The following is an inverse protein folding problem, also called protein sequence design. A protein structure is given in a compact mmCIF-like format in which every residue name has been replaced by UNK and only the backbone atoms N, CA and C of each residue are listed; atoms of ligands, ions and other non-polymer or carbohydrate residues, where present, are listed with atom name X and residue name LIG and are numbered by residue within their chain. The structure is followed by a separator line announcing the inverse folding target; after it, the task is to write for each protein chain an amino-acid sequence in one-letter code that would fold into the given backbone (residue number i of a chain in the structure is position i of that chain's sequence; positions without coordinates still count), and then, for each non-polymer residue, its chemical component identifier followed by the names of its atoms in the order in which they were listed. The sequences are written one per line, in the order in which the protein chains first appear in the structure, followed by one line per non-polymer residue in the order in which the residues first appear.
data_IF_304124229824
#
_entry.id   IF_304124229824
#
_cell.length_a   1.000
_cell.length_b   1.000
_cell.length_c   1.000
_cell.angle_alpha   90.00
_cell.angle_beta   90.00
_cell.angle_gamma   90.00
#
_symmetry.space_group_name_H-M   'P 1'
#
loop_
_entity.id
_entity.type
_entity.pdbx_description
1 polymer ?
#
# COMPACT_ATOMS: atom_id res chain seq x y z
N UNK A 1 18.95 21.37 15.44
CA UNK A 1 18.36 21.47 13.78
C UNK A 1 17.58 19.58 13.78
N UNK A 2 17.90 18.54 14.52
CA UNK A 2 17.99 17.52 14.07
C UNK A 2 16.25 17.06 14.68
N UNK A 3 15.27 17.94 14.71
CA UNK A 3 13.74 17.50 15.10
C UNK A 3 13.02 17.52 14.02
N UNK A 4 13.50 17.81 13.17
CA UNK A 4 12.40 18.07 11.74
C UNK A 4 12.15 17.02 11.15
N UNK A 5 12.92 15.83 11.24
CA UNK A 5 12.82 14.87 10.36
C UNK A 5 13.23 13.30 11.33
N UNK A 6 12.48 12.46 11.24
CA UNK A 6 12.89 11.09 11.52
C UNK A 6 12.69 9.67 10.30
N UNK A 7 13.38 8.63 10.52
CA UNK A 7 13.61 7.40 9.73
C UNK A 7 12.38 6.47 10.10
N UNK A 8 10.92 6.46 9.20
CA UNK A 8 9.92 5.74 9.17
C UNK A 8 10.42 4.06 9.57
N UNK A 9 11.34 3.69 9.00
CA UNK A 9 12.28 2.35 9.12
C UNK A 9 12.11 2.50 10.75
N UNK A 10 12.70 2.87 11.69
CA UNK A 10 13.07 2.95 13.12
C UNK A 10 11.70 2.49 13.70
N UNK A 11 10.65 3.37 13.36
CA UNK A 11 9.55 3.16 13.99
C UNK A 11 8.75 1.73 13.68
N UNK A 12 8.99 1.52 12.45
CA UNK A 12 8.35 0.12 12.03
C UNK A 12 9.45 -0.95 12.42
N UNK A 13 10.31 -0.58 12.89
CA UNK A 13 11.56 -1.81 13.48
C UNK A 13 11.07 -1.78 15.21
N UNK A 14 10.65 -0.79 15.72
CA UNK A 14 10.66 -0.78 17.21
C UNK A 14 8.95 -1.22 17.55
N UNK A 15 8.35 -1.24 16.19
CA UNK A 15 6.62 -2.45 16.69
C UNK A 15 6.68 -3.91 16.09
N UNK A 16 7.62 -3.48 14.65
CA UNK A 16 7.89 -5.23 14.28
C UNK A 16 8.77 -6.06 14.54
N UNK A 17 8.78 -7.00 15.90
CA UNK A 17 10.07 -7.20 16.98
C UNK A 17 10.65 -8.69 16.27
N UNK A 18 10.11 -9.03 14.73
CA UNK A 18 10.43 -10.52 14.37
C UNK A 18 11.65 -10.21 13.02
N UNK A 19 11.68 -8.93 12.28
CA UNK A 19 12.28 -9.09 11.07
C UNK A 19 13.80 -9.61 11.28
N UNK A 20 14.24 -10.55 10.75
CA UNK A 20 16.03 -10.29 9.98
C UNK A 20 16.15 -9.86 8.84
N UNK A 21 15.13 -9.43 8.59
CA UNK A 21 15.72 -8.56 7.09
C UNK A 21 15.19 -6.47 7.23
N UNK A 22 16.14 -6.03 6.82
CA UNK A 22 15.98 -4.88 6.76
C UNK A 22 14.44 -4.14 6.46
N UNK A 23 13.75 -3.65 6.80
CA UNK A 23 12.36 -2.92 6.37
C UNK A 23 12.36 -2.35 5.19
N UNK A 24 13.53 -1.39 5.19
CA UNK A 24 13.61 -0.98 4.00
C UNK A 24 15.45 -0.64 3.22
N UNK A 25 15.39 -1.24 2.80
CA UNK A 25 16.66 -1.73 1.57
C UNK A 25 17.21 -0.76 0.87
N UNK A 26 17.24 0.63 1.51
CA UNK A 26 17.78 1.77 0.98
C UNK A 26 18.95 2.10 2.18
N UNK A 27 20.29 2.82 1.76
CA UNK A 27 20.63 3.70 2.89
C UNK A 27 20.40 4.79 2.86
N UNK A 28 19.30 5.52 2.34
CA UNK A 28 18.62 6.36 2.14
C UNK A 28 16.98 6.32 2.83
N UNK A 29 17.17 5.61 3.78
CA UNK A 29 15.42 5.63 4.63
C UNK A 29 14.60 6.34 4.30
N UNK A 30 13.36 5.92 4.17
CA UNK A 30 12.45 7.15 4.27
C UNK A 30 11.84 7.66 5.19
N UNK A 31 11.90 9.49 4.91
CA UNK A 31 12.18 10.27 5.87
C UNK A 31 10.64 10.83 6.22
N UNK A 32 10.51 10.91 7.22
CA UNK A 32 9.20 11.39 7.95
C UNK A 32 9.93 13.25 8.03
N UNK A 33 8.95 14.14 7.86
CA UNK A 33 9.46 15.40 7.89
C UNK A 33 8.01 16.22 8.31
N UNK A 34 8.06 17.02 9.46
CA UNK A 34 7.37 17.58 10.41
C UNK A 34 7.16 19.06 9.52
N UNK A 35 5.81 19.73 9.82
CA UNK A 35 5.04 20.83 8.87
C UNK A 35 4.55 20.06 7.62
N UNK A 36 4.33 18.98 7.03
CA UNK A 36 4.24 18.24 6.04
C UNK A 36 3.05 16.71 6.25
N UNK A 37 2.38 16.42 5.82
CA UNK A 37 1.63 15.42 5.71
C UNK A 37 2.76 14.35 5.21
N UNK A 38 3.17 12.77 5.86
CA UNK A 38 3.60 11.85 5.09
C UNK A 38 3.05 10.34 4.37
N UNK A 39 3.06 10.50 3.33
CA UNK A 39 1.93 9.49 2.90
C UNK A 39 2.51 8.09 2.28
N UNK A 40 2.12 7.14 2.82
CA UNK A 40 2.77 5.57 2.89
C UNK A 40 1.85 4.76 2.51
N UNK A 41 2.20 4.25 0.98
CA UNK A 41 1.20 3.54 -0.03
C UNK A 41 1.20 2.31 1.06
N UNK A 42 -0.15 1.56 1.16
CA UNK A 42 -0.48 0.69 1.28
C UNK A 42 -1.72 -0.60 0.07
N UNK A 43 -0.44 -1.10 -0.29
CA UNK A 43 -1.02 -2.22 -1.35
C UNK A 43 -1.38 -3.63 -1.04
N UNK A 44 -2.39 -3.86 -0.51
CA UNK A 44 -3.53 -5.20 -0.43
C UNK A 44 -3.45 -5.83 -1.47
N UNK A 45 -3.41 -7.15 -1.24
CA UNK A 45 -3.87 -8.27 -2.42
C UNK A 45 -3.52 -9.82 -2.17
N UNK A 46 -4.14 -10.50 -2.72
CA UNK A 46 -4.03 -11.63 -2.55
C UNK A 46 -2.61 -12.16 -3.62
N UNK A 47 -2.18 -11.47 -4.53
CA UNK A 47 -0.87 -11.94 -4.94
C UNK A 47 -0.51 -13.48 -5.70
N UNK A 48 -1.22 -14.13 -6.18
CA UNK A 48 -1.11 -15.50 -6.56
C UNK A 48 -0.79 -15.85 -7.67
N UNK A 49 0.40 -15.58 -8.43
CA UNK A 49 1.41 -15.21 -7.98
C UNK A 49 1.39 -13.79 -7.86
N UNK A 50 2.33 -12.68 -7.50
CA UNK A 50 2.61 -11.30 -7.44
C UNK A 50 3.61 -11.49 -9.18
N UNK A 51 3.11 -10.60 -10.27
CA UNK A 51 3.28 -10.54 -11.20
C UNK A 51 3.44 -8.84 -11.96
N UNK A 52 3.78 -8.69 -13.10
CA UNK A 52 4.21 -7.51 -13.79
C UNK A 52 3.44 -6.71 -13.52
N UNK A 53 2.36 -6.86 -13.94
CA UNK A 53 0.90 -5.64 -13.76
C UNK A 53 0.76 -5.20 -12.29
N UNK A 54 1.05 -6.01 -11.03
CA UNK A 54 0.95 -5.40 -9.87
C UNK A 54 2.27 -4.70 -9.73
N UNK A 55 3.51 -5.18 -9.93
CA UNK A 55 4.41 -4.17 -10.17
C UNK A 55 4.29 -2.54 -10.55
N UNK A 56 3.52 -3.02 -11.74
CA UNK A 56 3.20 -1.70 -12.60
C UNK A 56 2.59 -0.68 -12.06
N UNK A 57 1.28 -1.06 -11.45
CA UNK A 57 0.57 -0.30 -10.66
C UNK A 57 1.19 0.01 -9.53
N UNK A 58 2.22 -0.38 -8.30
CA UNK A 58 2.64 -0.42 -7.66
C UNK A 58 3.68 1.34 -7.52
N UNK A 59 4.37 0.67 -8.49
CA UNK A 59 5.37 1.52 -8.86
C UNK A 59 5.13 3.21 -9.49
N UNK A 60 4.04 2.67 -10.76
CA UNK A 60 3.34 4.35 -10.94
C UNK A 60 2.81 4.74 -10.00
N UNK A 61 2.10 4.33 -9.04
CA UNK A 61 0.97 5.21 -8.16
C UNK A 61 2.32 5.76 -7.24
N UNK A 62 3.50 5.01 -6.82
CA UNK A 62 4.44 5.56 -5.88
C UNK A 62 5.68 6.38 -6.67
N UNK A 63 5.90 6.61 -7.79
CA UNK A 63 6.39 7.78 -8.48
C UNK A 63 5.64 8.87 -9.35
N UNK A 64 4.43 8.37 -9.18
CA UNK A 64 3.71 9.66 -9.77
C UNK A 64 2.77 10.72 -8.48
N UNK A 65 2.83 9.95 -7.25
CA UNK A 65 2.79 10.59 -6.09
C UNK A 65 3.63 11.68 -5.04
N UNK A 66 5.31 11.77 -5.89
CA UNK A 66 6.01 12.03 -4.75
C UNK A 66 5.73 13.58 -4.41
N UNK A 67 4.75 14.03 -5.54
CA UNK A 67 4.47 15.92 -5.40
C UNK A 67 3.64 15.72 -4.21
N UNK A 68 2.89 14.74 -3.53
CA UNK A 68 2.25 14.65 -2.50
C UNK A 68 2.74 14.03 -1.29
N UNK A 69 4.16 13.97 -1.34
CA UNK A 69 4.87 13.22 -0.47
C UNK A 69 4.86 12.00 -0.07
N UNK A 70 4.53 11.00 -1.11
CA UNK A 70 4.61 9.81 -0.77
C UNK A 70 5.93 9.49 -0.43
N UNK A 71 6.46 8.63 0.71
CA UNK A 71 7.67 8.34 0.98
C UNK A 71 8.24 7.17 1.06
N UNK A 72 6.92 5.77 1.29
CA UNK A 72 7.21 4.68 1.33
C UNK A 72 6.12 4.26 0.76
N UNK A 73 6.15 2.61 0.37
CA UNK A 73 5.17 2.00 0.07
C UNK A 73 5.25 0.44 0.93
N UNK A 74 3.91 0.14 1.68
CA UNK A 74 4.14 -1.18 2.13
C UNK A 74 2.66 -2.28 1.27
N UNK A 75 3.49 -3.28 1.08
CA UNK A 75 2.60 -4.17 0.41
C UNK A 75 2.13 -5.32 1.33
N UNK A 76 0.95 -5.94 1.20
CA UNK A 76 0.18 -6.23 1.94
C UNK A 76 -0.43 -7.81 1.90
N UNK A 77 0.15 -8.77 1.50
CA UNK A 77 -0.25 -9.88 0.98
C UNK A 77 -1.42 -10.46 1.69
N UNK A 78 -2.61 -10.98 1.25
CA UNK A 78 -4.13 -11.03 2.26
C UNK A 78 -3.51 -12.62 2.68
N UNK A 79 -4.51 -12.88 3.68
CA UNK A 79 -4.16 -14.12 4.46
C UNK A 79 -4.33 -15.45 3.57
N UNK A 80 -4.15 -16.61 4.10
CA UNK A 80 -4.35 -17.87 3.15
C UNK A 80 -5.84 -18.11 2.70
N UNK A 81 -6.34 -18.01 4.11
CA UNK A 81 -7.87 -18.18 3.99
C UNK A 81 -8.84 -17.44 3.14
N UNK A 82 -8.20 -16.33 2.86
CA UNK A 82 -8.50 -15.35 2.09
C UNK A 82 -8.99 -15.70 0.46
N UNK A 83 -7.36 -15.78 0.34
CA UNK A 83 -7.00 -16.51 -0.88
C UNK A 83 -7.65 -17.51 -1.49
N UNK A 84 -7.59 -18.92 -0.36
CA UNK A 84 -8.41 -20.14 -0.66
C UNK A 84 -10.08 -20.06 -1.12
N UNK A 85 -10.33 -19.16 -0.03
CA UNK A 85 -11.91 -18.55 -0.79
C UNK A 85 -12.49 -17.69 -1.60
N UNK A 86 -11.41 -17.17 -2.30
CA UNK A 86 -11.53 -16.59 -3.71
C UNK A 86 -11.00 -17.90 -4.72
N UNK A 87 -9.91 -18.10 -4.52
CA UNK A 87 -9.49 -19.77 -5.47
C UNK A 87 -10.91 -20.44 -6.02
N UNK A 88 -11.30 -20.93 -4.63
CA UNK A 88 -12.64 -22.06 -4.59
C UNK A 88 -13.75 -21.35 -5.34
N UNK A 89 -14.11 -20.42 -5.32
CA UNK A 89 -15.20 -18.91 -6.10
C UNK A 89 -14.99 -19.37 -7.48
N UNK A 90 -13.35 -19.68 -7.74
CA UNK A 90 -12.97 -18.67 -9.30
C UNK A 90 -12.62 -20.49 -9.94
N UNK A 91 -13.18 -21.55 -9.08
CA UNK A 91 -12.23 -22.76 -9.90
C UNK A 91 -10.78 -22.88 -9.70
N UNK A 92 -10.51 -21.85 -9.39
CA UNK A 92 -8.59 -22.31 -9.75
C UNK A 92 -7.70 -22.93 -8.72
N UNK A 93 -7.06 -23.76 -9.05
CA UNK A 93 -6.14 -24.97 -8.02
C UNK A 93 -4.78 -24.04 -7.63
N UNK A 94 -4.37 -23.39 -7.95
CA UNK A 94 -2.79 -22.66 -7.57
C UNK A 94 -3.25 -22.37 -6.13
N UNK A 95 -3.17 -22.55 -5.18
CA UNK A 95 -3.10 -21.87 -3.86
C UNK A 95 -1.07 -21.79 -3.39
N UNK A 96 -0.45 -20.63 -3.52
CA UNK A 96 0.46 -19.89 -3.07
C UNK A 96 -0.02 -19.21 -1.19
N UNK A 97 1.09 -20.04 -0.41
CA UNK A 97 1.52 -19.47 0.76
C UNK A 97 1.41 -17.94 0.84
N UNK A 98 1.27 -17.75 2.19
CA UNK A 98 1.45 -15.95 2.48
C UNK A 98 2.73 -16.13 2.40
N UNK A 99 3.78 -16.72 2.82
CA UNK A 99 5.17 -16.66 2.66
C UNK A 99 6.04 -17.01 1.54
N UNK A 100 5.41 -17.68 0.87
CA UNK A 100 5.54 -18.16 -0.68
C UNK A 100 5.63 -16.63 -1.63
N UNK A 101 4.06 -16.08 -1.06
CA UNK A 101 3.51 -14.95 -1.98
C UNK A 101 4.49 -13.49 -1.93
N UNK A 102 4.95 -13.31 -0.38
CA UNK A 102 6.00 -12.31 0.59
C UNK A 102 7.04 -12.73 -0.34
N UNK A 103 7.83 -13.79 -0.01
CA UNK A 103 9.12 -14.18 -1.13
C UNK A 103 9.54 -14.05 -2.33
N UNK A 104 8.15 -13.85 -2.66
CA UNK A 104 8.10 -13.77 -4.40
C UNK A 104 7.96 -12.38 -4.66
N UNK A 105 7.38 -11.62 -3.55
CA UNK A 105 8.15 -10.04 -3.77
C UNK A 105 9.66 -9.70 -3.68
N UNK A 106 9.90 -9.94 -2.62
CA UNK A 106 11.10 -9.88 -2.19
C UNK A 106 12.25 -10.42 -2.99
N UNK A 107 12.00 -11.36 -3.77
CA UNK A 107 13.18 -11.55 -4.67
C UNK A 107 12.96 -11.28 -5.68
N UNK A 108 11.99 -10.57 -6.36
CA UNK A 108 11.82 -9.69 -7.64
C UNK A 108 12.98 -8.21 -7.95
N UNK A 109 13.73 -8.13 -8.97
CA UNK A 109 14.45 -7.09 -8.88
C UNK A 109 13.60 -5.72 -9.33
N UNK A 110 12.33 -5.79 -9.15
CA UNK A 110 11.96 -4.66 -9.77
C UNK A 110 11.36 -3.83 -8.52
N UNK A 111 11.54 -4.67 -7.33
CA UNK A 111 10.97 -4.47 -5.85
C UNK A 111 11.87 -3.36 -5.47
N UNK A 112 11.42 -1.86 -5.07
CA UNK A 112 12.35 -1.06 -4.66
C UNK A 112 12.51 -0.93 -3.49
N UNK A 113 13.98 0.33 -3.13
CA UNK A 113 14.42 0.18 -1.61
C UNK A 113 13.50 0.62 -0.81
N UNK A 114 12.73 1.53 -1.12
CA UNK A 114 11.30 2.70 -0.37
C UNK A 114 10.05 1.07 -0.34
N UNK A 115 10.28 0.14 -0.44
CA UNK A 115 9.05 -0.92 -0.36
C UNK A 115 9.07 -1.58 0.96
N UNK A 116 8.32 -2.31 1.74
CA UNK A 116 8.12 -3.08 2.78
C UNK A 116 7.43 -4.15 2.87
N UNK A 117 7.56 -5.15 2.49
CA UNK A 117 6.72 -6.45 2.64
C UNK A 117 6.28 -7.25 4.13
N UNK A 118 4.88 -7.08 4.44
CA UNK A 118 4.35 -7.47 5.64
C UNK A 118 3.92 -8.51 5.28
N UNK A 119 4.75 -9.23 6.24
CA UNK A 119 4.40 -10.66 6.03
C UNK A 119 3.34 -11.54 7.32
N UNK A 120 3.41 -10.50 8.16
CA UNK A 120 2.15 -10.64 9.63
C UNK A 120 0.95 -10.83 8.42
N UNK A 121 -0.20 -11.30 9.83
CA UNK A 121 -1.83 -11.45 9.03
C UNK A 121 -2.23 -10.45 8.95
N UNK A 122 -3.07 -10.13 8.26
CA UNK A 122 -4.14 -8.76 8.22
C UNK A 122 -4.59 -7.89 9.35
N UNK A 123 -4.69 -8.95 10.45
CA UNK A 123 -5.02 -8.48 11.62
C UNK A 123 -3.50 -8.13 12.48
N UNK A 124 -2.68 -8.44 12.21
CA UNK A 124 -1.48 -8.28 13.09
C UNK A 124 -0.54 -6.84 12.40
N UNK A 125 -1.15 -6.16 10.98
CA UNK A 125 -0.92 -5.67 10.30
C UNK A 125 -1.96 -4.36 10.57
N UNK A 126 -3.51 -4.36 11.00
CA UNK A 126 -3.79 -3.00 11.60
C UNK A 126 -3.46 -3.01 13.00
N UNK A 127 -3.07 -3.75 13.88
CA UNK A 127 -2.51 -3.35 15.34
C UNK A 127 -1.19 -2.88 14.80
N UNK A 128 -0.29 -3.01 14.08
CA UNK A 128 1.04 -2.48 13.78
C UNK A 128 0.76 -1.07 13.41
N UNK A 129 -0.63 -0.97 12.26
CA UNK A 129 -0.58 0.84 11.61
C UNK A 129 -1.23 1.66 12.61
N UNK A 130 -1.93 0.87 13.80
CA UNK A 130 -2.44 2.69 14.80
C UNK A 130 -1.33 2.44 15.65
N UNK A 131 -0.67 2.03 16.34
CA UNK A 131 0.29 1.82 17.23
C UNK A 131 2.06 2.84 15.88
N UNK A 132 1.86 2.46 14.88
CA UNK A 132 2.76 3.81 14.19
C UNK A 132 2.35 4.85 14.13
N UNK A 133 0.68 5.00 14.05
CA UNK A 133 0.57 6.39 13.43
C UNK A 133 0.01 7.17 14.85
N UNK A 134 0.31 6.42 16.26
CA UNK A 134 0.11 7.64 17.48
C UNK A 134 1.54 7.62 17.81
N UNK A 135 2.12 6.49 17.42
CA UNK A 135 4.27 6.91 18.00
C UNK A 135 4.19 8.13 17.22
N UNK A 136 4.25 7.94 16.09
CA UNK A 136 4.74 8.76 14.92
C UNK A 136 4.09 9.90 14.88
N UNK A 137 2.83 10.57 15.24
CA UNK A 137 2.10 12.10 15.62
C UNK A 137 2.48 12.58 17.02
N UNK A 138 2.44 11.17 17.83
CA UNK A 138 3.07 11.53 19.08
C UNK A 138 4.16 12.67 19.04
N UNK A 139 5.19 12.15 18.39
CA UNK A 139 6.32 12.89 18.04
C UNK A 139 6.09 14.05 16.94
N UNK A 140 5.28 14.76 16.35
CA UNK A 140 5.02 15.53 15.91
C UNK A 140 4.97 15.45 14.54
N UNK A 141 5.26 14.31 13.76
CA UNK A 141 4.45 14.14 12.36
C UNK A 141 3.30 13.46 12.03
N UNK A 142 3.01 14.56 11.04
CA UNK A 142 1.69 14.28 10.04
C UNK A 142 1.81 12.88 9.28
N UNK A 143 1.56 11.92 9.61
CA UNK A 143 1.52 10.57 8.47
C UNK A 143 -0.11 10.02 8.15
N UNK A 144 -0.25 9.61 7.09
CA UNK A 144 -1.40 9.05 6.35
C UNK A 144 -1.08 7.79 5.74
N UNK A 145 -1.59 7.03 5.94
CA UNK A 145 -1.48 5.61 5.14
C UNK A 145 -2.85 5.51 4.04
N UNK A 146 -2.47 5.26 2.79
CA UNK A 146 -3.26 5.74 1.43
C UNK A 146 -3.00 4.21 0.99
N UNK A 147 -4.26 4.05 0.50
CA UNK A 147 -4.51 2.70 0.00
C UNK A 147 -4.35 2.35 -1.77
N UNK A 148 -3.66 1.91 -2.06
CA UNK A 148 -3.26 1.40 -3.57
C UNK A 148 -4.43 0.44 -4.40
N UNK A 149 -5.46 1.09 -4.71
CA UNK A 149 -5.99 -0.13 -5.90
C UNK A 149 -5.96 0.08 -7.05
N UNK A 150 -6.40 -1.38 -7.84
CA UNK A 150 -6.57 -1.36 -9.23
C UNK A 150 -8.00 -0.46 -9.72
N UNK A 151 -8.04 -0.34 -11.30
CA UNK A 151 -9.25 0.29 -11.70
C UNK A 151 -10.06 -0.41 -11.09
N UNK A 152 -10.02 -1.87 -11.47
CA UNK A 152 -11.04 -2.86 -10.72
C UNK A 152 -11.92 -2.42 -9.82
N UNK A 153 -11.64 -1.75 -8.97
CA UNK A 153 -12.25 -1.59 -7.80
C UNK A 153 -12.42 0.19 -7.33
N UNK A 154 -11.93 1.04 -8.56
CA UNK A 154 -12.39 1.95 -8.43
C UNK A 154 -12.58 2.72 -9.93
N UNK A 155 -14.33 2.17 -10.29
CA UNK A 155 -15.04 2.29 -11.21
C UNK A 155 -16.44 3.54 -10.93
N UNK A 156 -16.06 4.32 -12.23
CA UNK A 156 -17.06 5.42 -11.98
C UNK A 156 -18.73 5.10 -11.75
N UNK A 157 -19.12 3.82 -12.61
CA UNK A 157 -20.21 3.28 -12.29
C UNK A 157 -20.15 1.89 -11.02
N UNK A 158 -19.16 2.34 -9.75
CA UNK A 158 -19.44 1.72 -8.95
C UNK A 158 -19.02 2.60 -7.79
N UNK A 159 -19.92 2.28 -6.83
CA UNK A 159 -19.93 3.35 -5.59
C UNK A 159 -18.51 2.88 -4.72
N UNK A 160 -17.87 4.24 -4.42
CA UNK A 160 -16.41 4.19 -3.44
C UNK A 160 -16.75 5.35 -2.43
N UNK A 161 -16.88 4.95 -2.00
CA UNK A 161 -16.47 5.68 -0.11
C UNK A 161 -14.74 6.42 -0.35
N UNK A 162 -13.79 5.72 -0.36
CA UNK A 162 -12.64 6.58 -0.29
C UNK A 162 -12.14 5.73 1.09
N UNK A 163 -12.73 4.56 1.65
CA UNK A 163 -12.31 3.91 2.50
C UNK A 163 -12.08 2.58 2.21
N UNK A 164 -10.67 1.93 2.21
CA UNK A 164 -10.30 0.85 1.97
C UNK A 164 -9.02 0.76 2.99
N UNK A 165 -8.99 -1.02 3.56
CA UNK A 165 -7.61 -1.19 4.41
C UNK A 165 -7.51 -0.29 5.58
N UNK A 166 -8.39 0.68 6.02
CA UNK A 166 -8.47 1.95 7.24
C UNK A 166 -7.63 3.34 6.46
N UNK A 167 -7.37 3.00 5.16
CA UNK A 167 -7.18 4.35 4.52
C UNK A 167 -8.10 5.15 4.45
N UNK A 168 -8.38 6.57 4.07
CA UNK A 168 -8.72 7.79 3.90
C UNK A 168 -8.47 8.17 2.76
N UNK A 169 -7.36 8.28 2.32
CA UNK A 169 -7.00 8.45 0.78
C UNK A 169 -6.52 7.19 -0.72
N UNK A 170 -6.76 6.85 -1.20
CA UNK A 170 -6.61 6.24 -2.41
C UNK A 170 -5.74 6.86 -3.74
N UNK A 171 -5.17 5.69 -3.66
CA UNK A 171 -4.49 6.17 -5.70
C UNK A 171 -4.71 5.16 -6.33
N UNK A 172 -5.03 4.98 -8.01
CA UNK A 172 -5.59 4.52 -8.25
C UNK A 172 -4.61 4.22 -9.82
N UNK A 173 -4.07 3.10 -10.32
CA UNK A 173 -3.28 3.32 -11.43
C UNK A 173 -4.06 2.48 -12.74
N UNK A 174 -4.09 2.89 -14.28
CA UNK A 174 -4.23 1.89 -15.24
C UNK A 174 -3.33 1.04 -15.89
N UNK A 175 -2.30 1.71 -14.87
CA UNK A 175 -0.97 0.94 -15.59
C UNK A 175 -0.83 -0.52 -15.46
N UNK A 176 -1.96 -1.41 -15.01
CA UNK A 176 -2.16 -2.66 -15.09
C UNK A 176 -3.46 -2.98 -15.82
N UNK A 177 -3.93 -1.90 -15.93
CA UNK A 177 -5.57 -2.50 -16.80
C UNK A 177 -6.53 -1.30 -17.28
N UNK A 178 -6.82 -1.15 -17.76
CA UNK A 178 -7.86 -0.05 -18.14
C UNK A 178 -8.60 0.87 -17.45
N UNK A 179 -8.61 1.33 -17.34
CA UNK A 179 -9.62 2.32 -16.28
C UNK A 179 -10.44 3.25 -17.03
N UNK A 180 -11.96 3.37 -16.76
CA UNK A 180 -13.06 4.03 -17.05
C UNK A 180 -13.10 5.47 -16.45
N UNK A 181 -12.30 5.46 -15.97
CA UNK A 181 -12.03 7.17 -15.01
C UNK A 181 -11.25 7.81 -15.99
N UNK A 182 -10.86 7.81 -17.04
CA UNK A 182 -9.98 8.04 -17.87
C UNK A 182 -10.63 9.05 -19.04
N UNK A 183 -11.07 10.13 -19.39
CA UNK A 183 -11.64 10.51 -20.35
C UNK A 183 -11.19 10.64 -22.11
N UNK A 184 -11.79 10.70 -23.02
CA UNK A 184 -11.25 10.58 -24.26
C UNK A 184 -9.91 11.88 -24.68
N UNK A 185 -10.13 13.19 -23.48
CA UNK A 185 -8.83 13.87 -23.40
C UNK A 185 -8.08 14.04 -22.86
N UNK A 186 -7.62 12.83 -21.62
CA UNK A 186 -7.21 12.37 -21.05
C UNK A 186 -7.14 13.30 -19.50
N UNK A 187 -8.61 13.77 -19.47
CA UNK A 187 -8.81 14.22 -18.05
C UNK A 187 -9.88 13.30 -17.20
N UNK A 188 -10.21 13.03 -16.08
CA UNK A 188 -10.79 12.27 -14.93
C UNK A 188 -11.76 12.83 -14.71
N UNK A 189 -12.66 11.84 -14.62
CA UNK A 189 -13.92 11.94 -14.09
C UNK A 189 -14.23 12.29 -12.75
N UNK A 190 -15.00 13.35 -12.35
CA UNK A 190 -15.29 13.32 -10.85
C UNK A 190 -15.88 12.62 -10.25
N UNK A 191 -15.89 11.53 -9.72
CA UNK A 191 -16.68 10.66 -8.50
C UNK A 191 -17.49 11.61 -7.71
N UNK A 192 -18.78 11.14 -7.63
CA UNK A 192 -19.85 11.76 -7.04
C UNK A 192 -19.46 11.30 -5.48
N UNK A 193 -19.06 12.25 -4.07
CA UNK A 193 -19.36 12.10 -3.56
C UNK A 193 -20.51 11.16 -2.77
N UNK A 194 -20.41 10.43 -1.89
CA UNK A 194 -21.66 10.08 -1.20
C UNK A 194 -22.45 11.34 -0.39
N UNK A 195 -23.88 10.68 -1.05
CA UNK A 195 -25.12 11.59 -0.16
C UNK A 195 -25.44 11.07 1.23
N UNK A 196 -24.90 10.92 1.95
CA UNK A 196 -25.69 10.40 3.17
C UNK A 196 -27.11 11.41 3.36
N UNK A 197 -28.26 10.25 3.48
CA UNK A 197 -29.50 11.02 3.79
C UNK A 197 -29.60 11.61 5.41
#
# INVERSE_FOLDING_TARGET
MDDQTAELGKYIAKFHSKSHHPVFRTDKQPLLKKGQKNRVLVYAGCFNPPHLGHYNILRRAFEASRDINVIAAIILPLDDDVLEAKCKRKGQSLVLSKAQRACLWRLDARFMPEWWVHSGSTDRWDRLRRRLEEAIEMDGFEIQFTAVLGPDYVARSEQYDGYCWDCHETITSDAGRSSDLVKPDGSLFTLLPYFTP
#
